data_IF_264086666687
#
_entry.id   IF_264086666687
#
_cell.length_a   1.000
_cell.length_b   1.000
_cell.length_c   1.000
_cell.angle_alpha   90.00
_cell.angle_beta   90.00
_cell.angle_gamma   90.00
#
_symmetry.space_group_name_H-M   'P 1'
#
loop_
_entity.id
_entity.type
_entity.pdbx_description
1 polymer ?
#
# COMPACT_ATOMS: atom_id res chain seq x y z
N UNK A 1 11.34 -45.39 9.72
CA UNK A 1 11.44 -43.94 10.12
C UNK A 1 11.70 -42.33 9.23
N UNK A 2 10.91 -41.95 8.63
CA UNK A 2 11.15 -41.48 7.47
C UNK A 2 11.72 -39.63 9.14
N UNK A 3 12.79 -39.28 8.35
CA UNK A 3 12.93 -38.22 9.42
C UNK A 3 12.68 -36.91 8.59
N UNK A 4 11.35 -36.47 9.50
CA UNK A 4 10.58 -35.54 9.69
C UNK A 4 11.49 -34.27 10.10
N UNK A 5 12.52 -33.97 9.66
CA UNK A 5 13.67 -32.72 10.08
C UNK A 5 13.26 -31.36 9.30
N UNK A 6 12.62 -30.48 10.04
CA UNK A 6 12.66 -29.62 9.43
C UNK A 6 12.08 -28.84 8.62
N UNK A 7 10.69 -29.25 8.41
CA UNK A 7 9.74 -28.38 7.83
C UNK A 7 9.66 -26.66 8.97
N UNK A 8 11.18 -25.93 8.46
CA UNK A 8 11.14 -24.60 9.36
C UNK A 8 10.31 -23.89 8.76
N UNK A 9 9.08 -23.12 9.96
CA UNK A 9 7.79 -22.64 9.38
C UNK A 9 8.33 -21.40 8.79
N UNK A 10 8.65 -21.00 7.41
CA UNK A 10 9.48 -19.86 6.58
C UNK A 10 8.26 -19.20 6.75
N UNK A 11 8.75 -18.04 7.80
CA UNK A 11 7.73 -16.59 7.83
C UNK A 11 7.70 -15.99 6.31
N UNK A 12 6.82 -15.53 5.69
CA UNK A 12 6.55 -15.01 4.54
C UNK A 12 6.73 -13.47 4.20
N UNK A 13 7.13 -12.34 3.41
CA UNK A 13 6.78 -11.45 3.56
C UNK A 13 5.54 -10.89 3.73
N UNK A 14 4.42 -11.89 3.81
CA UNK A 14 3.29 -11.10 3.57
C UNK A 14 2.61 -11.34 5.34
N UNK A 15 3.54 -12.50 5.84
CA UNK A 15 2.98 -12.13 7.53
C UNK A 15 4.29 -11.24 8.33
N UNK A 16 5.13 -10.74 7.66
CA UNK A 16 5.81 -9.66 8.11
C UNK A 16 5.37 -8.39 8.10
N UNK A 17 4.61 -7.92 6.81
CA UNK A 17 3.65 -6.68 6.67
C UNK A 17 2.37 -7.44 7.46
N UNK A 18 1.68 -8.26 7.28
CA UNK A 18 0.66 -8.33 8.56
C UNK A 18 0.72 -7.78 10.18
N UNK A 19 1.97 -8.47 10.35
CA UNK A 19 2.68 -7.99 11.81
C UNK A 19 2.74 -6.65 11.68
N UNK A 20 3.43 -6.03 11.23
CA UNK A 20 3.64 -4.41 10.46
C UNK A 20 2.60 -3.76 11.11
N UNK A 21 1.55 -4.03 10.23
CA UNK A 21 0.52 -3.70 9.79
C UNK A 21 -0.20 -3.58 11.35
N UNK A 22 -0.48 -4.51 11.94
CA UNK A 22 -1.01 -4.59 13.43
C UNK A 22 -0.33 -3.81 14.06
N UNK A 23 0.96 -3.71 14.38
CA UNK A 23 1.75 -2.90 15.24
C UNK A 23 1.40 -1.34 14.64
N UNK A 24 1.22 -0.71 13.47
CA UNK A 24 1.11 0.53 12.84
C UNK A 24 -0.33 0.81 14.12
N UNK A 25 -1.34 -0.24 13.85
CA UNK A 25 -2.58 0.20 14.30
C UNK A 25 -2.42 0.12 16.02
N UNK A 26 -1.42 -0.52 16.71
CA UNK A 26 -1.05 0.05 18.12
C UNK A 26 -0.45 1.40 18.67
N UNK A 27 0.42 1.61 17.53
CA UNK A 27 1.21 2.77 17.40
C UNK A 27 0.34 4.05 17.74
N UNK A 28 -0.82 3.79 16.20
CA UNK A 28 -2.08 5.15 16.77
C UNK A 28 -2.60 5.11 17.50
N UNK A 29 -3.22 3.98 17.55
CA UNK A 29 -3.69 3.82 19.19
C UNK A 29 -3.33 4.40 20.24
N UNK A 30 -2.17 3.88 20.68
CA UNK A 30 -1.17 4.68 21.74
C UNK A 30 -0.96 6.22 21.42
N UNK A 31 -0.87 7.26 20.62
CA UNK A 31 -1.26 8.06 20.60
C UNK A 31 -2.34 8.51 20.57
N UNK A 32 -3.43 7.94 20.28
CA UNK A 32 -4.37 8.43 20.78
C UNK A 32 -4.60 8.23 22.38
N UNK A 33 -4.14 7.41 22.81
CA UNK A 33 -4.06 7.27 24.50
C UNK A 33 -3.20 8.18 24.99
N UNK A 34 -2.17 8.31 24.67
CA UNK A 34 -1.38 8.98 25.22
C UNK A 34 -1.35 11.12 24.84
N UNK A 35 -1.56 10.97 23.61
CA UNK A 35 -1.48 12.55 23.49
C UNK A 35 -3.02 12.72 23.26
N UNK A 36 -3.80 12.37 23.80
CA UNK A 36 -5.84 12.65 23.42
C UNK A 36 -5.95 12.79 22.12
N UNK A 37 -7.07 13.43 21.82
CA UNK A 37 -7.89 13.45 20.70
C UNK A 37 -8.42 14.96 20.91
N UNK A 38 -7.57 15.99 20.08
CA UNK A 38 -8.41 17.25 20.29
C UNK A 38 -8.95 17.73 19.76
N UNK A 39 -9.21 17.59 18.32
CA UNK A 39 -10.07 17.67 17.00
C UNK A 39 -9.88 16.86 15.71
N UNK A 40 -11.12 17.37 14.89
CA UNK A 40 -11.19 16.13 13.74
C UNK A 40 -9.96 15.96 13.23
N UNK A 41 -9.09 16.08 13.30
CA UNK A 41 -8.04 15.99 12.39
C UNK A 41 -7.46 14.30 12.63
N UNK A 42 -7.27 14.28 14.62
CA UNK A 42 -7.11 12.65 15.04
C UNK A 42 -8.04 11.95 14.36
N UNK A 43 -9.22 12.02 14.81
CA UNK A 43 -10.54 11.57 14.25
C UNK A 43 -10.38 11.06 12.98
N UNK A 44 -10.66 11.85 11.87
CA UNK A 44 -10.07 11.20 10.19
C UNK A 44 -8.38 10.62 10.02
N UNK A 45 -7.78 10.97 10.42
CA UNK A 45 -6.51 10.29 10.38
C UNK A 45 -6.63 8.50 10.85
N UNK A 46 -6.97 8.71 12.11
CA UNK A 46 -7.28 7.17 12.63
C UNK A 46 -8.29 6.30 12.14
N UNK A 47 -9.34 6.88 11.44
CA UNK A 47 -10.30 6.65 10.16
C UNK A 47 -9.50 5.84 8.95
N UNK A 48 -8.75 6.70 8.64
CA UNK A 48 -8.06 6.41 7.48
C UNK A 48 -6.82 5.36 7.06
N UNK A 49 -6.27 5.64 8.07
CA UNK A 49 -5.08 5.26 8.44
C UNK A 49 -5.33 3.31 9.08
N UNK A 50 -6.04 3.63 10.52
CA UNK A 50 -6.17 2.33 11.05
C UNK A 50 -7.78 1.33 10.26
N UNK A 51 -8.31 2.12 9.36
CA UNK A 51 -9.66 1.73 8.42
C UNK A 51 -8.42 0.92 7.34
N UNK A 52 -7.77 1.27 6.71
CA UNK A 52 -7.00 0.91 5.88
C UNK A 52 -5.96 -0.53 6.20
N UNK A 53 -5.52 -0.39 7.34
CA UNK A 53 -4.64 -1.30 7.83
C UNK A 53 -5.68 -2.80 8.63
N UNK A 54 -7.18 -2.36 9.05
CA UNK A 54 -7.79 -3.53 8.85
C UNK A 54 -8.45 -3.76 7.68
N UNK A 55 -8.56 -2.77 6.71
CA UNK A 55 -9.03 -3.58 5.54
C UNK A 55 -7.96 -4.29 4.49
N UNK A 56 -6.56 -4.08 5.32
CA UNK A 56 -5.18 -5.02 4.47
C UNK A 56 -5.47 -6.51 5.01
N UNK A 57 -6.09 -6.96 6.39
CA UNK A 57 -6.28 -8.01 7.31
C UNK A 57 -7.63 -8.42 6.26
N UNK A 58 -8.33 -7.51 6.52
CA UNK A 58 -9.62 -8.78 6.11
C UNK A 58 -9.79 -8.63 4.29
N UNK A 59 -8.97 -8.12 4.00
CA UNK A 59 -8.91 -8.40 2.06
C UNK A 59 -8.16 -9.87 1.76
N UNK A 60 -7.75 -10.25 2.89
CA UNK A 60 -6.86 -12.00 2.68
C UNK A 60 -7.88 -12.82 3.16
N UNK A 61 -8.92 -12.60 3.73
CA UNK A 61 -10.10 -13.52 4.05
C UNK A 61 -10.78 -13.52 3.10
N UNK A 62 -11.22 -12.73 2.78
CA UNK A 62 -12.22 -12.35 1.15
C UNK A 62 -11.67 -12.92 0.18
N UNK A 63 -10.50 -12.46 -0.29
CA UNK A 63 -9.17 -12.96 -1.53
C UNK A 63 -8.64 -13.98 -0.62
N UNK A 64 -8.55 -15.70 -0.67
CA UNK A 64 -7.72 -15.93 -0.10
C UNK A 64 -6.58 -16.49 -1.15
N UNK A 65 -6.67 -16.92 -2.37
CA UNK A 65 -6.16 -16.51 -3.38
C UNK A 65 -4.45 -16.05 -3.73
N UNK A 66 -5.53 -14.94 -3.21
CA UNK A 66 -4.83 -13.85 -3.47
C UNK A 66 -3.33 -13.68 -2.25
N UNK A 67 -3.26 -14.54 -1.05
CA UNK A 67 -2.24 -14.35 -0.07
C UNK A 67 -1.42 -15.42 -1.00
N UNK A 68 -1.96 -16.32 -1.86
CA UNK A 68 -0.79 -17.53 -2.53
C UNK A 68 0.33 -16.65 -3.03
N UNK A 69 -0.33 -15.95 -3.84
CA UNK A 69 0.13 -15.22 -4.40
C UNK A 69 1.43 -14.00 -4.22
N UNK A 70 0.39 -13.27 -3.54
CA UNK A 70 1.30 -11.78 -2.99
C UNK A 70 1.75 -11.80 -1.75
N UNK A 71 3.76 -11.53 -2.13
CA UNK A 71 4.91 -11.71 -0.66
C UNK A 71 4.46 -12.65 -0.26
N UNK A 72 4.18 -14.08 -1.27
CA UNK A 72 4.97 -15.53 -0.70
C UNK A 72 6.17 -16.02 -0.52
N UNK A 73 7.12 -15.09 -0.89
CA UNK A 73 8.36 -15.23 -0.93
C UNK A 73 8.63 -15.56 0.64
N UNK A 74 9.68 -16.09 1.21
CA UNK A 74 10.18 -16.29 2.81
C UNK A 74 11.37 -14.87 3.15
N UNK A 75 10.92 -14.74 4.47
CA UNK A 75 12.17 -13.65 5.02
C UNK A 75 12.82 -14.12 6.22
N UNK A 76 14.21 -13.33 5.88
CA UNK A 76 14.68 -13.69 6.91
C UNK A 76 14.88 -12.93 8.22
N UNK A 77 15.16 -12.83 8.91
CA UNK A 77 14.71 -12.08 10.55
C UNK A 77 15.62 -10.60 10.38
N UNK A 78 16.81 -9.73 9.17
CA UNK A 78 16.87 -9.22 8.62
C UNK A 78 15.65 -8.47 7.98
N UNK A 79 15.14 -8.88 7.07
CA UNK A 79 13.71 -8.39 6.26
C UNK A 79 12.23 -8.40 6.40
N UNK A 80 12.35 -9.19 7.83
CA UNK A 80 11.20 -8.88 8.94
C UNK A 80 10.91 -7.95 9.89
N UNK A 81 12.37 -7.88 10.72
CA UNK A 81 12.73 -6.57 11.25
C UNK A 81 12.74 -5.11 10.43
N UNK A 82 13.14 -5.49 9.27
CA UNK A 82 13.02 -3.96 8.00
C UNK A 82 11.66 -3.80 7.89
N UNK A 83 11.23 -4.69 7.75
CA UNK A 83 9.19 -5.04 7.53
C UNK A 83 8.52 -4.09 8.53
N UNK A 84 8.65 -4.69 9.64
CA UNK A 84 8.37 -3.90 11.14
C UNK A 84 8.96 -2.25 11.44
N UNK A 85 10.32 -2.41 10.98
CA UNK A 85 10.52 -0.69 10.93
C UNK A 85 9.90 0.33 9.89
N UNK A 86 9.84 -0.17 8.78
CA UNK A 86 9.25 0.88 7.78
C UNK A 86 7.84 0.88 8.16
N UNK A 87 7.36 -0.42 7.84
CA UNK A 87 5.88 -0.08 7.65
C UNK A 87 4.99 -0.19 8.87
N UNK A 88 5.45 -0.76 10.19
CA UNK A 88 5.06 -0.67 11.36
C UNK A 88 4.99 0.90 12.30
N UNK A 89 6.03 1.10 11.67
CA UNK A 89 6.50 2.95 12.57
C UNK A 89 6.58 4.17 11.62
N UNK A 90 8.18 3.55 10.88
CA UNK A 90 8.25 5.09 9.94
C UNK A 90 6.92 5.54 9.03
N UNK A 91 5.97 4.07 8.17
CA UNK A 91 4.69 4.23 7.99
C UNK A 91 3.63 4.82 8.52
N UNK A 92 3.54 4.73 10.37
CA UNK A 92 2.81 5.78 11.22
C UNK A 92 3.57 7.00 11.45
N UNK A 93 4.43 7.91 10.63
CA UNK A 93 4.81 8.82 11.07
C UNK A 93 3.88 10.01 10.53
N UNK A 94 2.95 9.85 10.08
CA UNK A 94 2.30 11.09 9.53
C UNK A 94 1.01 11.06 10.91
N UNK A 95 1.06 9.72 11.09
CA UNK A 95 -0.16 9.64 12.34
C UNK A 95 0.54 10.59 14.02
N UNK A 96 1.46 10.39 13.92
CA UNK A 96 2.30 10.95 14.98
C UNK A 96 2.65 12.54 14.82
N UNK A 97 2.46 13.41 13.42
CA UNK A 97 2.08 14.50 12.75
C UNK A 97 0.78 14.84 13.18
N UNK A 98 -0.04 14.15 12.54
CA UNK A 98 -1.46 14.33 12.40
C UNK A 98 -1.98 15.13 14.26
N UNK A 99 -1.18 14.11 15.21
CA UNK A 99 -1.97 14.14 17.04
C UNK A 99 -0.83 14.97 17.19
N UNK A 100 0.68 15.10 16.90
CA UNK A 100 1.32 16.55 17.41
C UNK A 100 0.89 17.80 16.79
N UNK A 101 -0.04 17.94 15.80
CA UNK A 101 -0.14 19.56 14.94
C UNK A 101 -1.11 20.13 15.77
N UNK A 102 -0.66 21.00 16.58
CA UNK A 102 -1.45 22.40 17.33
C UNK A 102 -2.61 22.79 16.32
N UNK A 103 -2.53 23.01 15.00
CA UNK A 103 -3.46 23.53 14.14
C UNK A 103 -4.86 22.76 14.13
N UNK A 104 -5.99 23.06 13.86
CA UNK A 104 -6.93 22.91 14.03
C UNK A 104 -7.57 22.35 12.22
N UNK A 105 -7.94 20.87 12.08
CA UNK A 105 -7.83 20.54 10.16
C UNK A 105 -8.73 21.99 9.63
N UNK A 106 -8.43 22.13 8.38
CA UNK A 106 -9.29 22.82 7.99
C UNK A 106 -10.30 22.36 6.86
N UNK A 107 -11.24 22.98 6.17
CA UNK A 107 -12.20 22.44 5.74
C UNK A 107 -11.08 21.89 4.03
N UNK A 108 -9.99 22.76 4.09
CA UNK A 108 -9.39 22.38 2.50
C UNK A 108 -8.44 20.94 2.53
N UNK A 109 -8.21 20.97 3.60
CA UNK A 109 -7.27 19.87 4.38
C UNK A 109 -8.17 18.73 3.94
N UNK A 110 -9.42 18.25 4.27
CA UNK A 110 -10.84 17.44 4.51
C UNK A 110 -11.37 17.29 3.06
N UNK A 111 -11.61 18.46 2.37
CA UNK A 111 -11.80 18.27 1.14
C UNK A 111 -10.60 17.87 -0.02
N UNK A 112 -9.39 18.34 0.05
CA UNK A 112 -8.40 17.03 -0.94
C UNK A 112 -8.20 15.78 0.28
N UNK A 113 -8.02 15.78 1.51
CA UNK A 113 -7.71 14.52 1.87
C UNK A 113 -8.36 13.48 1.70
N UNK A 114 -9.95 13.38 1.26
CA UNK A 114 -10.98 12.15 1.78
C UNK A 114 -11.18 11.82 0.44
N UNK A 115 -11.15 13.01 -0.60
CA UNK A 115 -11.30 12.16 -2.04
C UNK A 115 -9.65 11.15 -2.40
N UNK A 116 -8.62 11.32 -2.17
CA UNK A 116 -7.52 10.99 -2.41
C UNK A 116 -7.47 9.90 -1.59
N UNK A 117 -8.12 9.90 -0.60
CA UNK A 117 -8.02 8.13 0.70
C UNK A 117 -8.77 7.42 -0.46
N UNK A 118 -9.97 8.15 -0.99
CA UNK A 118 -11.32 7.24 -1.23
C UNK A 118 -11.28 6.41 -2.48
N UNK A 119 -10.99 8.15 -3.85
CA UNK A 119 -10.10 7.49 -4.93
C UNK A 119 -8.89 6.52 -5.01
N UNK A 120 -8.30 6.65 -4.03
CA UNK A 120 -6.90 5.97 -3.72
C UNK A 120 -7.20 4.52 -3.87
N UNK A 121 -7.83 4.44 -2.67
CA UNK A 121 -8.14 3.69 -2.20
C UNK A 121 -9.21 2.32 -3.39
N UNK A 122 -9.91 3.07 -3.79
CA UNK A 122 -11.27 2.14 -4.59
C UNK A 122 -9.96 1.73 -6.06
N UNK A 123 -9.34 2.54 -7.01
CA UNK A 123 -8.41 2.09 -7.93
C UNK A 123 -7.65 1.22 -7.34
N UNK A 124 -6.95 1.14 -6.57
CA UNK A 124 -5.92 -0.04 -6.48
C UNK A 124 -6.54 -1.23 -5.80
N UNK A 125 -7.86 -1.27 -5.45
CA UNK A 125 -8.62 -2.43 -4.97
C UNK A 125 -8.91 -3.01 -6.03
N UNK A 126 -9.55 -1.96 -7.48
CA UNK A 126 -10.11 -2.50 -8.30
C UNK A 126 -9.18 -3.17 -9.43
N UNK A 127 -8.23 -2.31 -9.49
CA UNK A 127 -7.39 -2.96 -10.28
C UNK A 127 -6.67 -4.33 -9.94
N UNK A 128 -6.33 -4.56 -9.02
CA UNK A 128 -5.67 -5.78 -8.31
C UNK A 128 -6.69 -6.77 -8.49
N UNK A 129 -8.11 -6.25 -7.94
CA UNK A 129 -9.25 -7.38 -8.40
C UNK A 129 -9.48 -7.44 -9.90
N UNK A 130 -9.63 -6.71 -10.51
CA UNK A 130 -9.36 -6.88 -11.78
C UNK A 130 -8.40 -7.88 -12.58
N UNK A 131 -6.91 -7.49 -11.80
CA UNK A 131 -6.02 -8.23 -12.69
C UNK A 131 -6.44 -9.90 -12.10
N UNK A 132 -6.36 -9.95 -10.16
CA UNK A 132 -6.25 -11.45 -9.85
C UNK A 132 -7.71 -12.50 -10.11
N UNK A 133 -8.77 -12.07 -10.92
CA UNK A 133 -10.14 -12.46 -11.65
C UNK A 133 -9.82 -12.83 -13.04
N UNK A 134 -8.92 -11.97 -13.67
CA UNK A 134 -8.26 -11.90 -15.36
C UNK A 134 -7.08 -13.81 -14.97
N UNK A 135 -6.72 -13.32 -14.14
CA UNK A 135 -5.45 -14.39 -13.82
C UNK A 135 -5.91 -15.36 -13.40
N UNK A 136 -6.95 -15.68 -13.02
CA UNK A 136 -8.06 -16.92 -12.83
C UNK A 136 -8.49 -17.65 -13.43
N UNK A 137 -9.21 -16.82 -14.48
CA UNK A 137 -9.52 -17.19 -15.99
C UNK A 137 -8.71 -17.60 -17.00
N UNK A 138 -7.58 -17.49 -16.67
CA UNK A 138 -5.93 -18.11 -17.63
C UNK A 138 -5.83 -17.14 -18.47
N UNK A 139 -5.76 -15.43 -18.02
CA UNK A 139 -5.54 -13.75 -18.73
C UNK A 139 -3.83 -14.20 -18.84
N UNK A 140 -3.27 -14.03 -20.09
CA UNK A 140 -1.96 -13.68 -20.09
C UNK A 140 -1.70 -12.47 -19.74
N UNK A 141 -1.41 -11.51 -20.84
CA UNK A 141 -0.93 -10.10 -20.18
C UNK A 141 -2.33 -9.08 -20.10
N UNK A 142 -2.37 -8.56 -18.76
CA UNK A 142 -3.76 -7.60 -18.64
C UNK A 142 -3.42 -6.05 -18.67
N UNK A 143 -4.58 -5.60 -19.69
CA UNK A 143 -4.21 -4.39 -20.47
C UNK A 143 -5.57 -3.43 -20.78
N UNK A 144 -6.33 -3.91 -20.01
CA UNK A 144 -7.80 -3.62 -20.61
C UNK A 144 -8.62 -3.03 -19.41
N UNK A 145 -9.61 -2.31 -19.23
CA UNK A 145 -9.92 -1.33 -18.22
C UNK A 145 -9.51 -0.49 -17.85
N UNK A 146 -9.08 -0.28 -16.58
CA UNK A 146 -8.35 0.62 -15.99
C UNK A 146 -7.01 0.11 -16.17
N UNK A 147 -6.49 -0.65 -16.32
CA UNK A 147 -5.11 -0.81 -16.61
C UNK A 147 -4.68 -0.08 -18.04
N UNK A 148 -5.21 -0.16 -19.15
CA UNK A 148 -5.40 0.80 -20.50
C UNK A 148 -4.55 1.97 -19.87
N UNK A 149 -4.91 2.28 -18.93
CA UNK A 149 -4.68 4.21 -18.56
C UNK A 149 -3.15 4.21 -17.95
N UNK A 150 -2.84 3.18 -16.79
CA UNK A 150 -1.06 3.18 -16.54
C UNK A 150 -1.05 1.40 -16.33
N UNK A 151 0.18 1.21 -16.50
CA UNK A 151 0.80 0.08 -16.16
C UNK A 151 0.96 -0.57 -14.83
N UNK A 152 0.90 0.71 -14.02
CA UNK A 152 0.88 0.52 -12.40
C UNK A 152 -0.03 1.29 -11.70
N UNK A 153 -1.10 0.96 -12.47
CA UNK A 153 -2.21 2.32 -11.80
C UNK A 153 -2.97 1.89 -10.23
N UNK A 154 -2.59 0.68 -9.96
CA UNK A 154 -2.47 0.14 -8.41
C UNK A 154 -1.45 0.75 -7.70
N UNK A 155 -0.50 1.03 -7.65
CA UNK A 155 0.44 1.93 -7.25
C UNK A 155 0.33 3.45 -7.13
N UNK A 156 -0.34 3.83 -8.42
CA UNK A 156 -1.19 5.01 -8.72
C UNK A 156 -1.98 5.23 -7.38
N UNK A 157 -3.50 4.75 -6.92
CA UNK A 157 -3.92 4.49 -5.90
C UNK A 157 -3.38 4.60 -4.52
N UNK A 158 -2.72 3.01 -4.42
CA UNK A 158 -1.88 3.46 -3.14
C UNK A 158 -0.94 4.86 -3.06
N UNK A 159 -0.48 5.15 -3.82
CA UNK A 159 -0.07 6.22 -3.59
C UNK A 159 -0.86 7.68 -2.78
N UNK A 160 -2.19 7.91 -3.70
CA UNK A 160 -2.85 9.05 -3.38
C UNK A 160 -3.39 8.73 -2.05
N UNK A 161 -3.81 7.16 -1.48
CA UNK A 161 -4.16 7.00 -0.41
C UNK A 161 -3.05 7.43 0.92
N UNK A 162 -1.99 7.15 0.65
CA UNK A 162 -0.48 7.65 1.25
C UNK A 162 -0.20 9.56 1.04
N UNK A 163 -0.48 9.89 0.30
CA UNK A 163 -0.67 11.69 0.17
C UNK A 163 -2.03 12.01 1.21
N UNK A 164 -2.80 11.03 1.17
CA UNK A 164 -3.75 11.62 2.20
C UNK A 164 -3.63 11.70 3.57
N UNK A 165 -2.77 11.06 3.81
CA UNK A 165 -2.57 10.59 5.14
C UNK A 165 -1.25 11.98 5.58
N UNK A 166 -0.43 12.62 4.48
CA UNK A 166 0.48 13.59 4.56
C UNK A 166 -0.30 14.79 4.70
N UNK A 167 -1.22 15.06 4.11
CA UNK A 167 -2.26 15.96 3.72
C UNK A 167 -2.92 16.24 5.43
N UNK A 168 -3.79 15.62 5.76
CA UNK A 168 -4.48 14.90 7.22
C UNK A 168 -2.94 15.43 8.26
N UNK A 169 -2.27 15.11 8.10
CA UNK A 169 -1.19 15.37 8.90
C UNK A 169 -0.81 16.64 9.11
N UNK A 170 -1.03 17.47 8.00
CA UNK A 170 -0.75 18.72 7.86
C UNK A 170 0.93 19.52 8.14
N UNK A 171 1.87 17.97 8.07
CA UNK A 171 3.18 18.65 7.95
C UNK A 171 3.84 18.40 7.02
N UNK A 172 4.87 18.90 6.60
CA UNK A 172 5.80 18.75 5.37
C UNK A 172 6.74 17.30 5.32
N UNK A 173 7.14 17.24 6.71
CA UNK A 173 7.54 16.17 7.40
C UNK A 173 6.79 14.46 6.92
N UNK A 174 5.35 14.78 6.50
CA UNK A 174 4.61 14.19 6.32
C UNK A 174 4.59 12.85 5.06
N UNK A 175 5.04 14.12 4.48
CA UNK A 175 5.65 13.85 3.19
C UNK A 175 6.53 12.98 2.74
N UNK A 176 7.48 12.44 3.55
CA UNK A 176 8.55 11.69 3.81
C UNK A 176 8.17 9.94 3.68
N UNK A 177 7.43 9.68 3.64
CA UNK A 177 5.98 7.99 3.72
C UNK A 177 6.05 8.58 2.27
N UNK A 178 5.04 9.04 1.72
CA UNK A 178 4.58 8.78 0.08
C UNK A 178 6.13 9.33 -0.38
N UNK A 179 6.96 9.95 -0.24
CA UNK A 179 8.12 10.45 -1.09
C UNK A 179 8.97 8.44 -1.02
N UNK A 180 8.86 8.15 -0.03
CA UNK A 180 10.17 7.00 0.53
C UNK A 180 8.90 5.56 -0.25
N UNK A 181 7.90 5.62 -0.18
CA UNK A 181 7.20 4.76 -1.10
C UNK A 181 7.27 4.87 -2.34
N UNK A 182 7.06 6.19 -3.10
CA UNK A 182 6.93 6.20 -4.57
C UNK A 182 8.59 5.78 -4.80
N UNK A 183 9.75 6.11 -4.29
CA UNK A 183 10.76 5.49 -4.56
C UNK A 183 11.26 3.90 -4.65
N UNK A 184 10.33 3.08 -3.62
CA UNK A 184 10.51 1.99 -4.01
C UNK A 184 9.76 2.02 -5.07
N UNK A 185 8.60 2.58 -5.22
CA UNK A 185 8.01 2.19 -6.39
C UNK A 185 8.64 2.29 -7.96
N UNK A 186 8.89 3.57 -7.91
CA UNK A 186 10.15 3.66 -9.22
C UNK A 186 11.18 2.62 -9.57
N UNK A 187 11.44 1.62 -8.46
CA UNK A 187 12.75 0.88 -8.39
C UNK A 187 11.74 -0.50 -9.07
N UNK A 188 10.51 -1.03 -8.11
CA UNK A 188 10.17 -2.43 -8.65
C UNK A 188 9.12 -1.94 -9.85
N UNK A 189 8.56 -0.93 -10.21
CA UNK A 189 8.52 -0.55 -11.82
C UNK A 189 9.67 -0.97 -12.72
N UNK A 190 10.92 -0.49 -12.35
CA UNK A 190 11.84 -0.69 -13.57
C UNK A 190 12.27 -2.41 -14.01
N UNK A 191 12.37 -2.98 -12.36
CA UNK A 191 12.61 -4.40 -12.23
C UNK A 191 11.28 -5.22 -13.15
N UNK A 192 9.94 -4.55 -12.64
CA UNK A 192 9.00 -5.15 -13.36
C UNK A 192 8.67 -5.21 -14.75
N UNK A 193 9.17 -3.59 -15.61
CA UNK A 193 9.33 -3.40 -16.81
C UNK A 193 10.24 -4.09 -17.61
N UNK A 194 11.54 -4.55 -17.11
CA UNK A 194 12.53 -5.87 -17.48
C UNK A 194 11.73 -7.25 -17.67
N UNK A 195 11.00 -7.80 -16.48
CA UNK A 195 10.67 -9.09 -16.29
C UNK A 195 9.28 -9.12 -17.21
N UNK A 196 8.64 -7.91 -17.50
CA UNK A 196 7.37 -8.00 -18.40
C UNK A 196 7.85 -8.32 -19.96
N UNK A 197 8.82 -7.46 -20.51
CA UNK A 197 9.38 -7.55 -21.95
C UNK A 197 9.86 -8.96 -22.43
N UNK A 198 10.28 -9.35 -21.43
CA UNK A 198 10.65 -10.67 -21.18
C UNK A 198 9.97 -11.89 -21.71
N UNK A 199 9.01 -11.81 -20.84
CA UNK A 199 7.93 -12.80 -20.32
C UNK A 199 6.36 -12.67 -21.36
N UNK A 200 6.16 -10.98 -22.01
CA UNK A 200 5.79 -10.78 -22.79
C UNK A 200 5.52 -10.36 -24.11
N UNK A 201 5.64 -10.83 -25.37
CA UNK A 201 5.57 -10.18 -26.51
C UNK A 201 4.46 -9.08 -26.77
N UNK A 202 3.40 -9.12 -26.20
CA UNK A 202 2.57 -8.09 -26.66
C UNK A 202 2.79 -6.65 -25.27
N UNK A 203 4.02 -6.92 -24.72
CA UNK A 203 4.29 -6.27 -23.62
C UNK A 203 4.87 -4.30 -24.32
N UNK A 204 5.66 -5.06 -24.89
CA UNK A 204 6.26 -3.43 -26.13
C UNK A 204 4.84 -2.36 -26.55
N UNK A 205 3.86 -3.25 -27.17
CA UNK A 205 3.04 -2.39 -27.68
C UNK A 205 1.98 -1.89 -26.75
N UNK A 206 2.08 -2.34 -25.80
CA UNK A 206 1.08 -2.07 -24.67
C UNK A 206 1.39 -0.68 -23.67
N UNK A 207 3.17 -1.08 -23.90
CA UNK A 207 4.05 0.21 -23.15
C UNK A 207 3.69 1.28 -23.87
N UNK A 208 3.75 0.75 -25.47
CA UNK A 208 3.72 2.69 -25.88
C UNK A 208 2.47 3.34 -26.12
N UNK A 209 0.92 2.60 -25.68
CA UNK A 209 -0.06 3.10 -25.65
C UNK A 209 -0.49 3.32 -24.29
N UNK A 210 0.13 3.23 -23.45
CA UNK A 210 -0.17 3.34 -21.77
C UNK A 210 0.89 4.17 -20.59
N UNK A 211 0.28 4.95 -20.01
CA UNK A 211 1.71 5.57 -18.95
C UNK A 211 2.36 4.10 -17.82
N UNK A 212 3.15 5.22 -17.45
CA UNK A 212 4.00 3.90 -16.43
C UNK A 212 3.29 4.16 -15.16
N UNK A 213 2.90 4.96 -14.53
CA UNK A 213 2.72 5.33 -13.34
C UNK A 213 1.50 6.06 -13.34
N UNK A 214 1.05 7.73 -13.25
CA UNK A 214 0.52 8.80 -13.58
C UNK A 214 -0.40 8.72 -14.44
N UNK A 215 -1.83 8.41 -14.68
CA UNK A 215 -3.06 8.41 -15.74
C UNK A 215 -2.68 9.81 -16.61
N UNK A 216 -2.63 9.76 -17.90
CA UNK A 216 -2.49 10.58 -18.74
C UNK A 216 -1.08 11.79 -18.42
N UNK A 217 -0.51 11.77 -17.64
CA UNK A 217 0.82 12.07 -17.06
C UNK A 217 2.13 11.22 -17.71
N UNK A 218 2.09 10.10 -16.82
CA UNK A 218 3.35 9.86 -17.11
C UNK A 218 3.29 8.38 -16.89
#
# INVERSE_FOLDING_TARGET
MENTANQSFKITQLTAINVAKVVTIFFLIGCAMLLGIQDMRQVIYLCLHIGYCVWWLVEQWFYPKRREVLFSEPVGVIGFTLSLLFIGFIYALPGYFAFVNPEPISFLTVGIALPLFFFGSLINASADVQKLTAKEFGAGLVQDNIWRLSRNINYFGDLMRYFSFAVVAGSVWAYIVPGLVMALYLQRINQKDLSMSEKYPEYLEYKLKTRRLIPFIW
#
